data_IF_193509512405
#
_entry.id   IF_193509512405
#
_cell.length_a   1.000
_cell.length_b   1.000
_cell.length_c   1.000
_cell.angle_alpha   90.00
_cell.angle_beta   90.00
_cell.angle_gamma   90.00
#
_symmetry.space_group_name_H-M   'P 1'
#
loop_
_entity.id
_entity.type
_entity.pdbx_description
1 polymer ?
#
# COMPACT_ATOMS: atom_id res chain seq x y z
N UNK A 1 -5.00 13.17 -12.29
CA UNK A 1 -5.00 12.14 -12.07
C UNK A 1 -6.51 11.81 -13.34
N UNK A 2 -7.11 12.79 -13.59
CA UNK A 2 -8.31 12.37 -14.94
C UNK A 2 -7.43 11.76 -16.27
N UNK A 3 -5.83 12.09 -16.69
CA UNK A 3 -5.07 11.54 -17.63
C UNK A 3 -4.66 10.37 -17.59
N UNK A 4 -4.77 9.56 -16.54
CA UNK A 4 -4.12 7.80 -16.25
C UNK A 4 -5.70 7.41 -15.60
N UNK A 5 -7.44 7.91 -15.81
CA UNK A 5 -8.29 7.33 -16.07
C UNK A 5 -8.49 6.42 -17.53
N UNK A 6 -7.92 7.08 -18.94
CA UNK A 6 -8.08 7.27 -19.67
C UNK A 6 -6.85 6.15 -20.82
N UNK A 7 -5.74 6.56 -19.96
CA UNK A 7 -4.31 6.54 -20.75
C UNK A 7 -3.18 5.58 -19.61
N UNK A 8 -2.92 4.62 -19.88
CA UNK A 8 -1.63 3.96 -19.38
C UNK A 8 -0.55 4.78 -19.08
N UNK A 9 0.49 4.28 -17.84
CA UNK A 9 1.59 5.50 -17.84
C UNK A 9 2.80 5.68 -19.13
N UNK A 10 3.17 4.15 -19.83
CA UNK A 10 3.81 4.62 -20.78
C UNK A 10 3.49 5.64 -22.29
N UNK A 11 2.09 5.91 -22.09
CA UNK A 11 2.05 7.27 -22.69
C UNK A 11 1.37 8.39 -22.52
N UNK A 12 2.21 8.44 -21.05
CA UNK A 12 2.91 9.56 -20.12
C UNK A 12 3.81 10.17 -20.41
N UNK A 13 3.80 11.23 -21.88
CA UNK A 13 4.65 12.65 -21.98
C UNK A 13 4.73 13.87 -21.88
N UNK A 14 5.56 14.19 -21.10
CA UNK A 14 5.53 15.99 -21.08
C UNK A 14 4.17 16.65 -21.73
N UNK A 15 4.66 16.21 -23.19
CA UNK A 15 3.35 17.11 -24.37
C UNK A 15 2.06 16.71 -23.46
N UNK A 16 1.85 14.86 -23.66
CA UNK A 16 0.21 14.76 -23.23
C UNK A 16 -0.42 14.99 -22.11
N UNK A 17 0.57 15.15 -21.07
CA UNK A 17 -0.12 15.67 -19.64
C UNK A 17 0.17 17.32 -19.37
N UNK A 18 0.58 18.34 -20.73
CA UNK A 18 0.33 19.78 -20.37
C UNK A 18 -0.49 19.76 -21.38
N UNK A 19 -0.51 18.85 -22.30
CA UNK A 19 -2.20 19.21 -23.05
C UNK A 19 -3.29 18.92 -22.03
N UNK A 20 -2.99 18.00 -21.08
CA UNK A 20 -4.57 17.84 -20.71
C UNK A 20 -4.56 18.58 -18.65
N UNK A 21 -3.64 19.84 -19.00
CA UNK A 21 -3.85 20.87 -17.91
C UNK A 21 -3.64 22.68 -18.10
N UNK A 22 -3.48 23.45 -17.73
CA UNK A 22 -3.51 24.85 -17.58
C UNK A 22 -1.52 24.82 -17.51
N UNK A 23 -1.02 24.06 -17.48
CA UNK A 23 1.08 24.40 -17.09
C UNK A 23 1.22 24.15 -18.51
N UNK A 24 2.22 25.38 -18.30
CA UNK A 24 3.29 24.87 -19.33
C UNK A 24 4.30 24.07 -19.82
N UNK A 25 4.87 23.20 -20.71
CA UNK A 25 5.82 22.75 -20.95
C UNK A 25 7.03 23.49 -20.10
N UNK A 26 7.58 24.69 -20.47
CA UNK A 26 8.44 25.59 -19.51
C UNK A 26 7.92 25.73 -17.65
N UNK A 27 7.28 25.61 -17.43
CA UNK A 27 6.81 25.53 -15.74
C UNK A 27 7.07 24.04 -15.67
N UNK A 28 6.75 23.01 -16.42
CA UNK A 28 7.29 21.28 -15.89
C UNK A 28 8.61 21.57 -15.96
N UNK A 29 8.90 22.02 -16.80
CA UNK A 29 10.95 21.61 -16.68
C UNK A 29 11.29 22.61 -15.21
N UNK A 30 10.72 23.75 -14.72
CA UNK A 30 11.44 24.27 -13.63
C UNK A 30 11.13 23.28 -12.48
N UNK A 31 10.71 22.22 -12.22
CA UNK A 31 9.92 21.84 -11.01
C UNK A 31 10.60 19.62 -11.40
N UNK A 32 10.39 19.55 -12.59
CA UNK A 32 10.74 17.82 -12.95
C UNK A 32 11.72 18.13 -13.85
N UNK A 33 12.26 17.11 -14.18
CA UNK A 33 13.95 16.86 -15.07
C UNK A 33 12.62 15.90 -16.64
N UNK A 34 11.45 15.30 -15.50
CA UNK A 34 11.03 13.86 -16.86
C UNK A 34 9.81 13.73 -16.36
N UNK A 35 8.62 12.79 -16.77
CA UNK A 35 7.58 11.97 -15.96
C UNK A 35 7.88 11.28 -15.04
N UNK A 36 9.39 10.65 -15.20
CA UNK A 36 9.42 9.40 -14.07
C UNK A 36 9.85 10.13 -12.45
N UNK A 37 10.15 11.45 -12.84
CA UNK A 37 10.89 12.43 -11.57
C UNK A 37 9.46 12.66 -10.80
N UNK A 38 8.32 13.31 -11.75
CA UNK A 38 7.47 13.82 -11.40
C UNK A 38 6.29 12.21 -10.78
N UNK A 39 6.53 10.92 -11.25
CA UNK A 39 5.94 10.34 -10.51
C UNK A 39 6.43 9.77 -9.62
N UNK A 40 7.58 9.64 -9.43
CA UNK A 40 8.45 9.34 -7.81
C UNK A 40 8.50 10.61 -6.82
N UNK A 41 7.84 11.61 -7.09
CA UNK A 41 7.41 12.55 -6.51
C UNK A 41 5.70 12.61 -6.08
N UNK A 42 5.13 12.12 -6.74
CA UNK A 42 4.12 11.58 -6.28
C UNK A 42 3.60 10.59 -5.45
N UNK A 43 4.98 9.64 -5.98
CA UNK A 43 5.18 8.41 -4.72
C UNK A 43 5.08 8.44 -3.61
N UNK A 44 6.00 9.65 -3.13
CA UNK A 44 6.61 10.11 -2.02
C UNK A 44 5.24 10.90 -1.06
N UNK A 45 4.64 11.48 -1.81
CA UNK A 45 3.28 12.05 -1.13
C UNK A 45 2.77 11.47 -0.88
N UNK A 46 2.30 10.12 -1.77
CA UNK A 46 1.54 9.42 -0.96
C UNK A 46 1.53 8.45 -0.19
N UNK A 47 2.93 8.08 0.25
CA UNK A 47 3.49 7.36 1.18
C UNK A 47 3.31 8.33 2.34
N UNK A 48 3.38 9.73 2.30
CA UNK A 48 3.52 10.44 3.18
C UNK A 48 1.86 10.50 3.75
N UNK A 49 0.86 10.80 2.92
CA UNK A 49 -0.76 10.12 3.09
C UNK A 49 -0.65 9.07 4.02
N UNK A 50 -0.13 8.06 3.83
CA UNK A 50 -0.85 7.15 3.93
C UNK A 50 -0.10 6.50 5.25
N UNK A 51 1.00 6.89 5.59
CA UNK A 51 2.23 7.01 6.67
C UNK A 51 1.74 7.69 7.70
N UNK A 52 1.07 9.06 7.15
CA UNK A 52 0.07 10.03 8.27
C UNK A 52 -1.40 9.14 8.83
N UNK A 53 -1.71 8.94 7.68
CA UNK A 53 -3.39 7.62 8.34
C UNK A 53 -2.50 6.64 9.25
N UNK A 54 -1.45 5.90 8.75
CA UNK A 54 -1.26 5.02 9.66
C UNK A 54 -0.51 4.97 11.27
N UNK A 55 -0.22 6.29 11.62
CA UNK A 55 0.72 6.76 12.69
C UNK A 55 -0.42 6.39 14.00
N UNK A 56 -1.24 6.54 13.75
CA UNK A 56 -1.89 6.41 15.38
C UNK A 56 -1.96 4.81 15.50
N UNK A 57 -1.50 3.64 14.54
CA UNK A 57 -1.52 2.55 14.86
C UNK A 57 -0.06 1.99 15.15
N UNK A 58 0.73 2.46 13.90
CA UNK A 58 1.97 2.58 14.03
C UNK A 58 2.73 2.93 15.39
N UNK A 59 2.57 4.09 15.92
CA UNK A 59 3.11 4.62 16.87
C UNK A 59 2.43 4.81 18.48
N UNK A 60 1.13 4.62 18.62
CA UNK A 60 0.12 4.59 19.51
C UNK A 60 0.04 3.69 20.50
N UNK A 61 -0.57 4.18 21.58
CA UNK A 61 -0.20 3.15 22.56
C UNK A 61 -2.10 2.72 23.27
N UNK A 62 -2.67 2.77 22.54
CA UNK A 62 -4.29 3.01 22.74
C UNK A 62 -4.01 1.57 22.68
N UNK A 63 -5.73 0.91 22.27
CA UNK A 63 -6.22 -0.42 21.96
C UNK A 63 -5.79 -0.32 20.31
N UNK A 64 -4.71 -1.79 20.23
CA UNK A 64 -4.61 -1.66 18.71
C UNK A 64 -5.35 -2.03 18.21
N UNK A 65 -6.75 -2.78 18.16
CA UNK A 65 -7.64 -3.17 17.13
C UNK A 65 -8.26 -2.20 16.73
N UNK A 66 -8.75 -0.86 18.25
CA UNK A 66 -9.09 0.35 17.74
C UNK A 66 -7.93 1.36 16.97
N UNK A 67 -6.96 1.40 16.62
CA UNK A 67 -5.94 1.99 16.37
C UNK A 67 -6.34 1.54 14.98
N UNK A 68 -5.87 0.30 14.72
CA UNK A 68 -5.06 -0.37 13.52
C UNK A 68 -6.77 -0.27 12.14
N UNK A 69 -8.07 -0.41 13.12
CA UNK A 69 -9.27 -0.10 11.97
C UNK A 69 -9.34 1.75 11.87
N UNK A 70 -9.14 2.44 12.46
CA UNK A 70 -9.04 3.95 11.89
C UNK A 70 -8.45 4.38 11.01
N UNK A 71 -6.75 3.37 10.91
CA UNK A 71 -5.36 3.83 10.61
C UNK A 71 -6.31 2.58 9.12
N UNK A 72 -6.69 1.55 8.99
CA UNK A 72 -7.15 0.93 7.78
C UNK A 72 -8.22 1.70 6.93
N UNK A 73 -9.23 2.42 7.69
CA UNK A 73 -10.19 3.08 6.95
C UNK A 73 -9.73 4.43 6.38
N UNK A 74 -8.22 4.82 6.47
CA UNK A 74 -7.89 6.40 5.98
C UNK A 74 -7.18 5.60 5.00
N UNK A 75 -6.50 4.05 5.16
CA UNK A 75 -5.75 3.65 4.08
C UNK A 75 -6.15 3.90 2.80
N UNK A 76 -8.07 3.36 3.13
CA UNK A 76 -9.04 2.70 2.29
C UNK A 76 -8.96 4.38 1.45
N UNK A 77 -9.38 5.38 2.55
CA UNK A 77 -9.91 6.16 1.98
C UNK A 77 -8.68 6.93 0.66
N UNK A 78 -7.60 7.02 1.41
CA UNK A 78 -6.59 7.57 0.35
C UNK A 78 -6.42 7.10 -0.78
N UNK A 79 -6.25 5.69 -0.87
CA UNK A 79 -6.34 4.86 -2.03
C UNK A 79 -7.34 5.23 -2.81
N UNK A 80 -8.62 5.41 -2.24
CA UNK A 80 -9.78 5.57 -3.15
C UNK A 80 -9.49 6.80 -4.03
N UNK A 81 -9.00 7.81 -3.45
CA UNK A 81 -8.68 9.50 -4.20
C UNK A 81 -7.51 8.97 -5.23
N UNK A 82 -6.33 7.88 -4.65
CA UNK A 82 -5.71 7.96 -5.83
C UNK A 82 -5.59 6.76 -6.60
N UNK A 83 -6.36 5.68 -6.64
CA UNK A 83 -6.54 4.69 -7.40
C UNK A 83 -6.36 4.15 -8.85
N UNK A 84 -6.67 5.60 -9.47
CA UNK A 84 -5.78 5.49 -11.34
C UNK A 84 -4.39 5.43 -10.89
N UNK A 85 -3.49 6.10 -9.80
CA UNK A 85 -2.31 6.57 -10.10
C UNK A 85 -1.27 5.65 -9.39
N UNK A 86 -2.20 4.75 -8.17
CA UNK A 86 -1.55 3.50 -8.00
C UNK A 86 -1.38 2.60 -9.01
N UNK A 87 -2.47 2.35 -9.84
CA UNK A 87 -2.97 1.54 -11.04
C UNK A 87 -1.35 1.28 -11.83
N UNK A 88 -2.05 2.54 -12.37
CA UNK A 88 -0.77 3.35 -13.59
C UNK A 88 0.72 2.69 -13.19
N UNK A 89 1.06 3.20 -11.81
CA UNK A 89 2.30 2.68 -11.21
C UNK A 89 2.76 1.36 -11.28
N UNK A 90 1.65 0.69 -10.53
CA UNK A 90 1.75 -1.17 -10.66
C UNK A 90 2.05 -1.56 -12.04
N UNK A 91 1.14 -1.37 -12.91
CA UNK A 91 1.11 -1.63 -14.07
C UNK A 91 2.72 -1.14 -14.87
N UNK A 92 3.26 -0.32 -14.56
CA UNK A 92 3.99 0.17 -15.89
C UNK A 92 5.80 -0.43 -14.51
N UNK A 93 5.78 -0.83 -13.76
CA UNK A 93 6.46 -1.39 -12.70
C UNK A 93 6.90 -2.92 -13.46
N UNK A 94 5.99 -3.27 -13.97
CA UNK A 94 6.23 -4.80 -15.14
C UNK A 94 7.37 -4.18 -15.92
N UNK A 95 7.38 -3.46 -16.61
CA UNK A 95 7.57 -3.17 -17.74
C UNK A 95 9.11 -1.64 -17.87
N UNK A 96 9.04 -1.11 -17.12
CA UNK A 96 9.85 -0.21 -16.65
C UNK A 96 10.61 -0.43 -15.52
N UNK A 97 11.96 -0.45 -15.84
CA UNK A 97 13.07 -0.62 -14.06
C UNK A 97 13.41 0.21 -13.46
N UNK A 98 12.95 1.51 -13.85
CA UNK A 98 12.86 2.83 -12.62
C UNK A 98 11.55 3.08 -12.10
N UNK A 99 10.51 2.42 -12.99
CA UNK A 99 9.58 2.58 -12.16
C UNK A 99 9.06 1.50 -10.97
N UNK A 100 9.91 0.06 -11.63
CA UNK A 100 9.83 -0.98 -10.82
C UNK A 100 10.87 -0.76 -9.33
N UNK A 101 11.83 0.33 -9.55
CA UNK A 101 12.25 0.10 -8.06
C UNK A 101 11.76 1.41 -7.27
N UNK A 102 11.14 2.61 -8.13
CA UNK A 102 10.61 3.40 -7.06
C UNK A 102 9.20 2.93 -6.82
N UNK A 103 8.83 1.33 -6.96
CA UNK A 103 7.14 1.04 -6.14
C UNK A 103 7.62 -0.34 -5.54
N UNK A 104 8.69 -0.99 -5.64
CA UNK A 104 9.42 -1.77 -4.58
C UNK A 104 9.76 -1.22 -3.07
N UNK A 105 10.79 0.46 -3.66
CA UNK A 105 10.88 0.98 -2.40
C UNK A 105 9.91 1.31 -1.72
N UNK A 106 9.04 2.10 -2.31
CA UNK A 106 7.72 2.39 -1.61
C UNK A 106 6.94 1.78 -1.09
N UNK A 107 6.58 0.20 -1.63
CA UNK A 107 5.92 -1.22 -0.80
C UNK A 107 6.69 -1.68 0.05
N UNK A 108 8.21 -1.42 0.10
CA UNK A 108 9.27 -1.48 1.29
C UNK A 108 9.35 -1.25 2.28
N UNK A 109 9.12 0.49 2.49
CA UNK A 109 9.13 1.26 3.36
C UNK A 109 7.50 0.35 4.51
N UNK A 110 6.27 0.14 3.34
CA UNK A 110 5.32 0.11 4.79
C UNK A 110 5.77 -1.48 5.35
N UNK A 111 6.72 -2.19 4.59
CA UNK A 111 6.76 -3.74 5.05
C UNK A 111 8.05 -3.59 6.10
N UNK A 112 8.93 -2.35 6.56
CA UNK A 112 9.44 -1.89 7.57
C UNK A 112 8.68 -1.81 8.50
N UNK A 113 7.80 -0.15 8.36
CA UNK A 113 7.12 -0.06 9.30
C UNK A 113 5.78 -0.82 10.33
N UNK A 114 5.42 -1.76 9.45
CA UNK A 114 4.17 -3.25 9.93
C UNK A 114 5.13 -3.86 10.26
N UNK A 115 6.26 -4.30 9.85
CA UNK A 115 7.29 -5.15 10.62
C UNK A 115 7.65 -4.78 11.85
N UNK A 116 8.27 -3.56 12.11
CA UNK A 116 8.29 -2.46 13.34
C UNK A 116 7.01 -2.92 14.67
N UNK A 117 5.58 -2.60 14.08
CA UNK A 117 4.66 -2.73 14.65
C UNK A 117 4.73 -4.02 15.15
N UNK A 118 4.27 -4.93 14.48
CA UNK A 118 4.76 -6.26 14.62
C UNK A 118 5.23 -6.82 16.19
N UNK A 119 6.68 -6.71 15.54
CA UNK A 119 7.31 -6.73 16.65
C UNK A 119 7.30 -6.35 17.73
N UNK A 120 6.78 -4.72 18.31
CA UNK A 120 6.26 -4.25 19.46
C UNK A 120 5.11 -4.61 20.35
N UNK A 121 4.33 -5.04 19.37
CA UNK A 121 3.12 -5.66 19.77
C UNK A 121 3.24 -7.24 20.69
N UNK A 122 4.26 -7.99 19.63
CA UNK A 122 4.88 -9.18 20.15
C UNK A 122 5.70 -9.12 21.75
N UNK A 123 6.61 -7.85 21.61
CA UNK A 123 7.36 -8.10 22.86
C UNK A 123 6.01 -7.09 23.95
N UNK A 124 5.09 -7.03 23.91
CA UNK A 124 4.09 -6.16 24.80
C UNK A 124 2.85 -7.08 25.07
N UNK A 125 2.63 -8.70 24.54
CA UNK A 125 2.27 -10.02 24.51
C UNK A 125 0.96 -9.57 23.57
N UNK A 126 0.62 -8.92 23.12
CA UNK A 126 -0.43 -8.79 22.06
C UNK A 126 -0.56 -9.34 20.80
N UNK A 127 0.61 -9.87 20.45
CA UNK A 127 0.21 -10.26 19.05
C UNK A 127 1.42 -11.94 19.72
N UNK A 128 0.97 -12.99 19.14
CA UNK A 128 1.66 -14.23 19.41
C UNK A 128 2.80 -14.34 18.80
N UNK A 129 3.77 -14.73 18.87
CA UNK A 129 5.39 -15.14 17.95
C UNK A 129 5.26 -15.84 16.89
N UNK A 130 5.74 -15.20 15.55
CA UNK A 130 5.87 -15.64 14.48
C UNK A 130 7.37 -14.47 14.06
N UNK A 131 7.52 -14.98 12.92
CA UNK A 131 8.17 -13.59 11.99
C UNK A 131 8.05 -12.65 11.50
N UNK A 132 7.92 -11.44 12.30
CA UNK A 132 7.04 -10.55 11.88
C UNK A 132 6.87 -9.58 10.71
N UNK A 133 8.21 -9.82 9.80
CA UNK A 133 8.40 -9.36 8.01
C UNK A 133 7.87 -9.96 7.13
N UNK A 134 7.30 -11.59 7.04
CA UNK A 134 7.31 -12.11 5.73
C UNK A 134 5.50 -12.07 6.45
N UNK A 135 4.85 -11.66 7.30
CA UNK A 135 3.14 -11.62 7.53
C UNK A 135 3.19 -10.06 7.33
N UNK A 136 4.24 -8.92 7.60
CA UNK A 136 4.43 -7.58 6.99
C UNK A 136 3.73 -7.48 5.31
N UNK A 137 4.97 -8.45 4.71
CA UNK A 137 4.58 -8.58 3.58
C UNK A 137 3.31 -9.05 3.16
N UNK A 138 3.07 -9.91 3.40
CA UNK A 138 2.08 -10.75 3.13
C UNK A 138 0.46 -9.54 2.87
N UNK A 139 0.62 -8.99 4.21
CA UNK A 139 -0.49 -7.94 4.55
C UNK A 139 -0.81 -6.67 3.28
N UNK A 140 0.60 -6.33 3.40
CA UNK A 140 0.88 -5.41 2.57
C UNK A 140 0.33 -5.41 1.12
N UNK A 141 1.19 -6.87 0.82
CA UNK A 141 0.53 -6.83 -0.89
C UNK A 141 -0.95 -7.38 -1.06
N UNK A 142 -1.28 -7.30 -0.06
CA UNK A 142 -2.94 -8.34 -0.17
C UNK A 142 -3.48 -6.83 -0.08
N UNK A 143 -3.47 -6.08 0.82
CA UNK A 143 -3.59 -4.45 0.48
C UNK A 143 -3.75 -3.65 -0.56
N UNK A 144 -2.43 -3.80 -1.29
CA UNK A 144 -1.90 -3.03 -2.32
C UNK A 144 -2.65 -3.68 -3.64
N UNK A 145 -2.36 -4.74 -3.90
CA UNK A 145 -3.74 -5.63 -5.01
C UNK A 145 -5.01 -5.34 -4.82
N UNK A 146 -5.90 -5.52 -3.84
CA UNK A 146 -7.48 -5.48 -3.20
C UNK A 146 -7.59 -4.20 -3.96
N UNK A 147 -6.62 -2.87 -3.19
CA UNK A 147 -7.02 -1.54 -3.16
C UNK A 147 -7.09 -0.84 -4.67
N UNK A 148 -6.10 -1.65 -5.76
CA UNK A 148 -5.27 -1.67 -6.62
C UNK A 148 -7.06 -1.75 -7.67
N UNK A 149 -6.92 -3.11 -7.39
CA UNK A 149 -8.55 -3.68 -8.25
C UNK A 149 -9.59 -2.99 -7.97
N UNK A 150 -9.94 -2.71 -6.71
CA UNK A 150 -11.00 -1.84 -6.38
C UNK A 150 -11.18 -0.37 -6.74
N UNK A 151 -10.29 0.06 -7.06
CA UNK A 151 -10.35 1.61 -7.08
C UNK A 151 -9.13 2.23 -8.44
N UNK A 152 -8.36 1.41 -8.89
CA UNK A 152 -7.76 2.16 -9.96
C UNK A 152 -8.58 2.06 -11.13
N UNK A 153 -9.70 1.25 -11.31
CA UNK A 153 -10.66 1.31 -12.87
C UNK A 153 -11.70 1.75 -12.87
N UNK A 154 -12.70 1.66 -13.53
CA UNK A 154 -13.91 2.09 -13.43
C UNK A 154 -14.62 0.68 -13.98
N UNK A 155 -15.95 0.56 -13.67
CA UNK A 155 -16.47 1.14 -12.46
C UNK A 155 -16.00 0.72 -11.06
N UNK A 156 -15.58 1.60 -9.83
CA UNK A 156 -14.93 1.13 -9.07
C UNK A 156 -15.82 0.88 -7.86
N UNK A 157 -15.46 -0.20 -6.89
CA UNK A 157 -15.72 -0.65 -5.96
C UNK A 157 -16.36 0.37 -4.99
N UNK A 158 -17.38 -0.15 -4.16
CA UNK A 158 -18.04 0.52 -2.77
C UNK A 158 -16.26 0.56 -1.77
N UNK A 159 -16.45 1.72 -1.20
CA UNK A 159 -15.19 1.51 -0.29
C UNK A 159 -15.46 0.74 1.16
N UNK A 160 -17.00 0.81 1.54
CA UNK A 160 -16.86 0.39 2.91
C UNK A 160 -17.01 -1.19 2.97
N UNK A 161 -17.53 -2.17 1.83
CA UNK A 161 -17.26 -3.71 1.47
C UNK A 161 -16.00 -3.77 1.78
N UNK A 162 -14.79 -2.91 0.57
CA UNK A 162 -13.34 -3.11 0.91
C UNK A 162 -12.62 -3.23 2.27
N UNK A 163 -13.31 -1.62 2.82
CA UNK A 163 -12.64 -1.84 4.24
C UNK A 163 -12.80 -2.63 4.66
N UNK A 164 -14.28 -3.18 4.88
CA UNK A 164 -14.24 -4.33 6.18
C UNK A 164 -13.72 -5.48 5.69
N UNK A 165 -13.47 -5.87 4.46
CA UNK A 165 -12.77 -7.32 3.63
C UNK A 165 -11.32 -7.16 4.37
N UNK A 166 -10.71 -5.74 4.22
CA UNK A 166 -9.15 -5.64 4.78
C UNK A 166 -8.89 -5.72 6.27
N UNK A 167 -9.94 -4.81 6.67
CA UNK A 167 -10.02 -4.85 8.30
C UNK A 167 -9.62 -6.42 8.95
N UNK A 168 -11.05 -7.56 8.42
CA UNK A 168 -11.18 -7.91 9.10
C UNK A 168 -9.83 -9.58 8.31
N UNK A 169 -9.04 -9.49 7.84
CA UNK A 169 -8.15 -9.86 7.39
C UNK A 169 -6.95 -9.47 8.44
N UNK A 170 -6.56 -8.58 8.51
CA UNK A 170 -5.44 -7.99 9.40
C UNK A 170 -5.86 -7.84 10.69
N UNK A 171 -7.02 -7.59 10.88
CA UNK A 171 -7.33 -7.77 12.71
C UNK A 171 -7.13 -9.91 13.34
N UNK A 172 -7.97 -10.51 12.00
CA UNK A 172 -7.62 -11.98 12.40
C UNK A 172 -6.03 -12.15 12.38
N UNK A 173 -5.37 -12.12 11.65
CA UNK A 173 -4.10 -12.17 11.35
C UNK A 173 -3.40 -11.67 12.66
N UNK A 174 -3.63 -10.68 13.20
CA UNK A 174 -2.57 -10.05 14.16
C UNK A 174 -2.98 -10.06 15.65
N UNK A 175 -4.34 -10.24 15.71
CA UNK A 175 -4.86 -9.89 17.20
C UNK A 175 -6.34 -10.91 16.99
N UNK A 176 -6.26 -12.42 16.12
CA UNK A 176 -7.66 -13.27 16.24
C UNK A 176 -6.62 -14.10 17.14
N UNK A 177 -6.78 -14.26 18.47
CA UNK A 177 -5.94 -15.64 19.35
C UNK A 177 -6.12 -17.04 18.86
N UNK A 178 -7.13 -17.35 18.00
CA UNK A 178 -7.78 -18.64 17.56
C UNK A 178 -6.89 -19.36 17.08
N UNK A 179 -5.49 -18.74 16.39
CA UNK A 179 -4.82 -19.93 15.51
C UNK A 179 -3.82 -20.33 16.50
N UNK A 180 -3.38 -19.57 17.41
CA UNK A 180 -2.02 -20.18 18.84
C UNK A 180 -2.82 -21.52 19.71
N UNK A 181 -3.80 -21.86 18.89
CA UNK A 181 -4.36 -22.96 20.19
C UNK A 181 -4.64 -24.07 19.73
N UNK A 182 -3.77 -24.17 18.04
CA UNK A 182 -3.67 -25.65 17.51
C UNK A 182 -2.49 -26.41 17.46
N UNK A 183 -2.20 -27.45 18.72
CA UNK A 183 -0.90 -27.94 18.18
C UNK A 183 -0.90 -29.36 17.40
N UNK A 184 -0.55 -28.54 16.33
CA UNK A 184 -0.60 -29.84 15.20
C UNK A 184 -0.62 -28.96 13.81
N UNK A 185 -0.35 -28.12 13.67
CA UNK A 185 -0.08 -27.22 12.05
C UNK A 185 0.40 -28.47 11.56
N UNK A 186 0.45 -29.00 10.90
CA UNK A 186 1.39 -29.80 10.38
C UNK A 186 1.90 -29.33 8.57
N UNK A 187 1.83 -27.75 8.40
CA UNK A 187 2.10 -26.93 7.34
C UNK A 187 3.40 -26.65 6.77
N UNK A 188 4.34 -26.71 8.45
CA UNK A 188 5.94 -27.03 8.64
C UNK A 188 6.72 -28.59 7.97
N UNK A 189 5.79 -29.38 8.16
CA UNK A 189 6.88 -30.60 7.64
C UNK A 189 7.33 -31.21 6.58
N UNK A 190 6.61 -29.91 5.54
CA UNK A 190 6.71 -30.38 3.82
C UNK A 190 7.31 -29.39 2.67
N UNK A 191 7.35 -28.23 3.75
CA UNK A 191 8.52 -27.16 2.44
C UNK A 191 9.87 -27.63 2.63
N UNK A 192 10.39 -27.85 1.30
CA UNK A 192 11.97 -28.13 1.04
C UNK A 192 13.12 -27.11 1.87
N UNK A 193 13.51 -27.21 2.58
CA UNK A 193 14.36 -26.33 3.18
C UNK A 193 15.54 -26.27 1.59
N UNK A 194 15.31 -25.35 1.15
CA UNK A 194 16.74 -24.79 0.37
C UNK A 194 17.96 -23.89 0.86
#
# INVERSE_FOLDING_TARGET
FEFLWSRPFREMTVNSLMASTTVSRPAFYQYFRDVHELMETLLVTLEGEILAGAEPWLLGTGDPVALLDESLNELVRVCYRRGPFLKAVADAATADKQVETAWNGFLGRFDDAVSERIAADQNLGLIVDFEPRPVAIALNRLDAYTLIQAFGQRPRSRPGPVAQAIKRLWISSLYGQQWAASPGSTLNRELPTD
#
